data_IF_461934577701
#
_entry.id   IF_461934577701
#
_cell.length_a   1.000
_cell.length_b   1.000
_cell.length_c   1.000
_cell.angle_alpha   90.00
_cell.angle_beta   90.00
_cell.angle_gamma   90.00
#
_symmetry.space_group_name_H-M   'P 1'
#
loop_
_entity.id
_entity.type
_entity.pdbx_description
1 polymer ?
#
# COMPACT_ATOMS: atom_id res chain seq x y z
N UNK A 1 16.50 -7.16 4.08
CA UNK A 1 17.22 -6.33 4.64
C UNK A 1 16.01 -5.04 4.69
N UNK A 2 16.27 -3.88 5.68
CA UNK A 2 15.29 -3.30 5.97
C UNK A 2 15.98 -1.57 6.09
N UNK A 3 15.11 -1.01 5.92
CA UNK A 3 15.68 0.76 6.47
C UNK A 3 14.04 1.07 6.87
N UNK A 4 14.32 1.96 8.14
CA UNK A 4 13.45 2.30 8.88
C UNK A 4 13.37 3.78 8.22
N UNK A 5 12.00 4.45 8.50
CA UNK A 5 11.55 6.11 7.97
C UNK A 5 12.07 5.91 6.28
N UNK A 6 12.38 5.14 5.92
CA UNK A 6 12.98 5.73 4.35
C UNK A 6 11.66 4.45 2.99
N UNK A 7 11.75 5.56 2.40
CA UNK A 7 10.86 4.40 0.77
C UNK A 7 11.93 4.44 0.00
N UNK A 8 11.76 3.25 -0.72
CA UNK A 8 12.45 2.54 -2.03
C UNK A 8 11.93 3.64 -3.27
N UNK A 9 10.64 3.54 -3.50
CA UNK A 9 10.11 3.27 -4.35
C UNK A 9 9.82 5.13 -4.50
N UNK A 10 9.52 6.07 -5.00
CA UNK A 10 8.47 7.58 -5.29
C UNK A 10 6.94 6.90 -5.33
N UNK A 11 6.65 7.88 -4.01
CA UNK A 11 5.10 7.63 -3.72
C UNK A 11 4.36 7.80 -5.29
N UNK A 12 4.60 9.35 -5.43
CA UNK A 12 3.43 9.60 -6.35
C UNK A 12 3.78 8.89 -7.71
N UNK A 13 4.54 8.02 -8.64
CA UNK A 13 4.95 6.92 -9.09
C UNK A 13 3.72 6.08 -8.98
N UNK A 14 4.20 5.52 -7.97
CA UNK A 14 3.19 4.20 -7.61
C UNK A 14 1.79 4.52 -7.50
N UNK A 15 1.53 5.78 -7.04
CA UNK A 15 0.00 6.23 -7.26
C UNK A 15 -0.29 5.95 -8.75
N UNK A 16 0.41 6.81 -9.42
CA UNK A 16 -0.14 7.14 -10.84
C UNK A 16 -0.28 5.71 -11.49
N UNK A 17 1.06 4.22 -11.33
CA UNK A 17 0.57 3.12 -11.82
C UNK A 17 -0.84 2.61 -10.77
N UNK A 18 -1.37 2.96 -10.01
CA UNK A 18 -2.36 2.25 -9.11
C UNK A 18 -3.71 2.61 -9.71
N UNK A 19 -3.75 4.30 -10.14
CA UNK A 19 -4.88 4.62 -10.68
C UNK A 19 -5.03 4.24 -12.10
N UNK A 20 -4.29 3.18 -12.91
CA UNK A 20 -4.16 2.54 -13.97
C UNK A 20 -4.84 1.25 -14.18
N UNK A 21 -5.54 0.61 -14.37
CA UNK A 21 -6.47 -0.41 -14.16
C UNK A 21 -5.60 -1.61 -15.24
N UNK A 22 -4.94 -1.20 -16.05
CA UNK A 22 -4.24 -2.13 -16.43
C UNK A 22 -2.67 -2.54 -16.18
N UNK A 23 -2.21 -1.54 -15.08
CA UNK A 23 -1.24 -1.61 -14.34
C UNK A 23 -0.74 -1.62 -13.25
N UNK A 24 -1.98 -2.25 -12.54
CA UNK A 24 -2.50 -2.65 -11.17
C UNK A 24 -2.43 -3.98 -10.30
N UNK A 25 -1.79 -4.21 -9.45
CA UNK A 25 -2.91 -5.91 -8.91
C UNK A 25 -2.69 -4.95 -7.36
N UNK A 26 -3.80 -5.93 -6.89
CA UNK A 26 -3.99 -5.49 -5.42
C UNK A 26 -4.23 -7.67 -5.14
N UNK A 27 -3.24 -7.91 -4.06
CA UNK A 27 -3.20 -9.17 -3.69
C UNK A 27 -4.43 -9.60 -3.29
N UNK A 28 -4.70 -10.66 -3.18
CA UNK A 28 -5.84 -11.39 -2.58
C UNK A 28 -6.40 -10.74 -1.31
N UNK A 29 -5.18 -11.27 -0.19
CA UNK A 29 -5.12 -11.29 0.98
C UNK A 29 -5.25 -9.64 1.33
N UNK A 30 -4.56 -8.83 0.52
CA UNK A 30 -4.96 -7.36 0.50
C UNK A 30 -6.14 -7.12 0.29
N UNK A 31 -7.14 -7.40 -0.89
CA UNK A 31 -8.61 -7.10 -1.11
C UNK A 31 -9.47 -7.94 0.38
N UNK A 32 -8.88 -8.92 0.76
CA UNK A 32 -9.82 -9.99 2.15
C UNK A 32 -10.10 -8.99 3.15
N UNK A 33 -8.78 -8.22 3.95
CA UNK A 33 -8.28 -7.60 4.85
C UNK A 33 -9.31 -6.38 4.47
N UNK A 34 -9.26 -5.50 3.37
CA UNK A 34 -9.32 -4.11 3.35
C UNK A 34 -11.21 -3.98 3.12
N UNK A 35 -11.33 -5.36 2.71
CA UNK A 35 -13.51 -5.73 2.60
C UNK A 35 -13.37 -5.69 4.16
N UNK A 36 -12.80 -6.11 5.17
CA UNK A 36 -13.24 -6.60 6.39
C UNK A 36 -13.24 -5.06 7.02
N UNK A 37 -12.88 -3.84 6.78
CA UNK A 37 -11.96 -2.72 7.07
C UNK A 37 -13.30 -1.48 6.35
N UNK A 38 -13.77 -2.09 5.72
CA UNK A 38 -15.14 -1.41 5.23
C UNK A 38 -14.76 -1.14 3.59
N UNK A 39 -13.45 -1.46 2.84
CA UNK A 39 -13.13 -0.66 1.60
C UNK A 39 -13.21 -1.92 1.00
N UNK A 40 -14.49 -1.50 0.18
CA UNK A 40 -15.71 -2.72 0.03
C UNK A 40 -15.88 -3.16 -1.93
N UNK A 41 -14.52 -2.47 -2.32
CA UNK A 41 -14.06 -2.78 -3.71
C UNK A 41 -12.52 -2.06 -4.36
N UNK A 42 -12.21 -2.61 -5.19
CA UNK A 42 -10.84 -2.22 -5.40
C UNK A 42 -10.67 -0.84 -5.82
N UNK A 43 -11.24 0.05 -6.25
CA UNK A 43 -11.17 1.24 -6.38
C UNK A 43 -11.46 2.22 -4.82
N UNK A 44 -12.21 1.70 -3.76
CA UNK A 44 -11.61 2.43 -2.67
C UNK A 44 -10.86 1.82 -2.38
N UNK A 45 -10.04 0.74 -2.53
CA UNK A 45 -8.62 0.46 -1.96
C UNK A 45 -7.64 1.10 -2.53
N UNK A 46 -7.57 1.29 -3.81
CA UNK A 46 -6.72 2.07 -4.34
C UNK A 46 -6.66 3.64 -4.26
N UNK A 47 -8.05 4.31 -4.08
CA UNK A 47 -8.43 5.36 -3.65
C UNK A 47 -7.68 6.21 -2.32
N UNK A 48 -7.76 4.77 -1.30
CA UNK A 48 -7.14 4.96 -0.04
C UNK A 48 -5.69 4.99 -0.26
N UNK A 49 -4.65 4.29 -1.09
CA UNK A 49 -3.55 4.68 -1.18
C UNK A 49 -3.16 5.29 -1.89
N UNK A 50 -3.85 6.06 -2.67
CA UNK A 50 -3.55 7.46 -3.22
C UNK A 50 -3.58 8.88 -2.21
N UNK A 51 -4.18 8.45 -0.84
CA UNK A 51 -3.97 9.49 0.15
C UNK A 51 -2.96 9.24 0.81
N UNK A 52 -2.49 8.34 0.77
CA UNK A 52 -1.10 7.83 1.59
C UNK A 52 0.52 9.61 1.40
N UNK A 53 0.70 9.82 2.35
CA UNK A 53 1.59 11.05 2.41
C UNK A 53 2.93 10.71 2.34
N UNK A 54 4.49 10.95 2.04
CA UNK A 54 5.35 10.56 1.60
C UNK A 54 5.98 10.39 3.15
N UNK A 55 5.68 11.41 4.43
CA UNK A 55 5.97 11.54 5.82
C UNK A 55 5.28 10.02 6.78
N UNK A 56 4.50 9.42 6.17
CA UNK A 56 3.63 8.16 6.86
C UNK A 56 4.63 7.18 6.55
N UNK A 57 5.84 7.16 5.83
CA UNK A 57 6.73 6.19 6.05
C UNK A 57 7.26 5.47 6.67
N UNK A 58 6.94 4.00 6.93
CA UNK A 58 7.66 3.20 7.85
C UNK A 58 8.60 2.46 8.02
N UNK A 59 8.81 1.98 6.86
CA UNK A 59 10.05 1.53 6.93
C UNK A 59 9.85 0.89 5.04
N UNK A 60 10.84 0.69 4.45
CA UNK A 60 11.51 -0.35 3.18
C UNK A 60 12.19 -1.86 3.49
N UNK A 61 11.83 -2.68 2.52
CA UNK A 61 12.65 -4.15 3.15
C UNK A 61 12.06 -4.75 1.73
N UNK A 62 13.22 -5.68 1.86
CA UNK A 62 13.14 -6.49 1.00
C UNK A 62 12.49 -7.94 0.74
N UNK A 63 12.27 -8.46 0.51
CA UNK A 63 11.52 -10.08 -0.02
C UNK A 63 12.22 -10.99 0.45
N UNK A 64 11.66 -12.06 1.45
CA UNK A 64 13.07 -13.16 1.28
C UNK A 64 13.26 -14.01 0.13
N UNK A 65 12.07 -14.00 -0.75
CA UNK A 65 12.25 -14.39 -2.06
C UNK A 65 13.29 -14.11 -3.05
N UNK A 66 13.09 -13.02 -2.77
CA UNK A 66 13.93 -12.01 -3.90
C UNK A 66 14.06 -10.71 -3.19
N UNK A 67 15.78 -11.13 -2.93
CA UNK A 67 16.36 -9.45 -2.00
C UNK A 67 16.56 -8.67 -3.11
N UNK A 68 16.50 -8.47 -4.31
CA UNK A 68 16.73 -7.07 -5.20
C UNK A 68 15.15 -6.26 -5.47
N UNK A 69 14.26 -6.96 -4.52
CA UNK A 69 12.61 -7.16 -4.61
C UNK A 69 12.24 -6.02 -3.32
N UNK A 70 11.85 -4.41 -3.41
CA UNK A 70 11.77 -4.03 -1.96
C UNK A 70 10.27 -3.83 -2.00
N UNK A 71 9.85 -3.41 -0.82
CA UNK A 71 8.12 -2.84 -0.47
C UNK A 71 8.41 -1.83 0.57
N UNK A 72 7.56 -1.24 0.26
CA UNK A 72 7.07 -0.09 0.75
C UNK A 72 5.89 -0.12 2.07
N UNK A 73 6.79 0.19 3.17
CA UNK A 73 5.44 -0.06 4.40
C UNK A 73 5.23 1.52 5.01
N UNK A 74 3.88 2.02 4.71
CA UNK A 74 3.32 2.82 5.19
C UNK A 74 2.02 2.58 6.62
N UNK A 75 2.46 3.59 7.56
CA UNK A 75 1.20 3.47 8.57
C UNK A 75 1.05 4.80 8.48
N UNK A 76 -0.80 4.63 8.12
CA UNK A 76 -1.76 6.25 8.24
C UNK A 76 -2.82 5.61 8.81
N UNK A 77 -3.50 6.79 9.41
CA UNK A 77 -4.29 6.88 9.87
C UNK A 77 -5.55 7.34 9.36
N UNK A 78 -7.09 6.39 8.99
CA UNK A 78 -8.02 7.00 8.13
C UNK A 78 -9.34 7.35 9.33
N UNK A 79 -9.81 8.49 8.68
CA UNK A 79 -11.14 8.53 10.07
C UNK A 79 -12.44 8.39 9.25
N UNK A 80 -13.16 7.88 10.59
CA UNK A 80 -14.44 7.56 9.38
C UNK A 80 -15.43 8.45 9.76
N UNK A 81 -16.65 8.36 8.81
CA UNK A 81 -17.63 9.14 8.98
C UNK A 81 -18.39 9.33 10.60
N UNK A 82 -18.15 8.40 11.25
CA UNK A 82 -18.26 8.73 12.39
C UNK A 82 -17.28 9.11 13.74
N UNK A 83 -16.69 9.38 13.41
CA UNK A 83 -15.51 10.21 13.84
C UNK A 83 -14.23 8.70 14.57
N UNK A 84 -14.44 7.67 14.78
CA UNK A 84 -13.57 6.93 14.70
C UNK A 84 -12.05 6.82 13.70
N UNK A 85 -11.24 6.45 14.32
CA UNK A 85 -10.14 6.22 13.71
C UNK A 85 -9.73 4.78 12.81
N UNK A 86 -9.58 4.32 12.23
CA UNK A 86 -8.65 2.86 11.87
C UNK A 86 -7.16 3.34 11.32
N UNK A 87 -6.18 2.24 12.37
CA UNK A 87 -4.85 2.73 11.91
C UNK A 87 -4.62 1.75 10.84
N UNK A 88 -3.83 2.13 9.85
CA UNK A 88 -3.88 1.20 8.23
C UNK A 88 -2.30 0.63 8.52
N UNK A 89 -1.69 -0.54 8.05
CA UNK A 89 -0.76 -1.31 7.80
C UNK A 89 -0.95 -1.29 6.27
N UNK A 90 0.15 -0.51 5.35
CA UNK A 90 -0.01 -0.47 3.48
C UNK A 90 1.33 -0.64 3.19
N UNK A 91 1.40 -1.89 2.05
CA UNK A 91 3.03 -2.28 2.09
C UNK A 91 2.31 -2.28 0.22
N UNK A 92 3.40 -1.81 -0.60
CA UNK A 92 3.58 -1.40 -1.64
C UNK A 92 4.70 -1.50 -2.33
N UNK A 93 4.89 -2.27 -3.28
CA UNK A 93 5.30 -1.99 -4.50
C UNK A 93 5.39 -1.86 -5.70
N UNK A 94 6.42 -1.78 -6.57
CA UNK A 94 6.93 -1.93 -8.31
C UNK A 94 6.99 -3.32 -8.36
N UNK A 95 6.43 -4.07 -9.10
CA UNK A 95 6.69 -5.57 -9.39
C UNK A 95 7.91 -5.29 -10.84
N UNK A 96 8.77 -6.21 -10.98
CA UNK A 96 9.01 -6.72 -12.04
C UNK A 96 9.20 -6.09 -13.37
N UNK A 97 7.45 -6.35 -13.34
CA UNK A 97 7.02 -6.11 -14.70
C UNK A 97 6.82 -4.69 -15.09
N UNK A 98 6.70 -3.40 -13.86
CA UNK A 98 6.53 -2.31 -13.71
C UNK A 98 5.08 -1.97 -13.32
N UNK A 99 4.25 -3.35 -13.01
CA UNK A 99 2.97 -2.77 -12.25
C UNK A 99 3.13 -1.89 -10.77
N UNK A 100 2.04 -2.04 -10.42
CA UNK A 100 2.26 -1.25 -8.87
C UNK A 100 1.31 -2.23 -8.38
N UNK A 101 1.69 -2.39 -7.00
CA UNK A 101 1.22 -3.75 -6.48
C UNK A 101 0.87 -3.24 -4.62
N UNK A 102 -0.47 -3.48 -4.31
CA UNK A 102 -0.78 -3.29 -3.01
C UNK A 102 -0.70 -4.82 -2.53
N UNK A 103 0.43 -4.80 -1.78
CA UNK A 103 0.71 -6.02 -1.10
C UNK A 103 -0.16 -6.58 -0.07
N UNK A 104 -0.08 -5.59 1.02
CA UNK A 104 -0.61 -5.61 2.08
C UNK A 104 -1.65 -4.04 2.29
N UNK A 105 -2.83 -4.51 2.76
CA UNK A 105 -3.87 -3.43 3.24
C UNK A 105 -4.41 -3.64 4.22
N UNK A 106 -4.53 -3.44 5.64
CA UNK A 106 -4.72 -3.99 7.20
C UNK A 106 -4.72 -3.34 8.41
N UNK A 107 -5.59 -3.59 9.24
CA UNK A 107 -5.46 -2.92 10.17
C UNK A 107 -3.96 -2.93 10.89
N UNK A 108 -3.06 -1.73 11.39
CA UNK A 108 -2.28 -1.65 12.55
C UNK A 108 -2.60 -2.94 13.55
#
# INVERSE_FOLDING_TARGET
MEHLGKAHYDLELIKKLLRDKDKRIITYTAKQSAFTLGYNNPDAIVERVCKLRSNEIYKTMTTDADTTLWQDVYHSVDTKADGSCVKLYIKIQIAKNGNGVIISFKEL
#
